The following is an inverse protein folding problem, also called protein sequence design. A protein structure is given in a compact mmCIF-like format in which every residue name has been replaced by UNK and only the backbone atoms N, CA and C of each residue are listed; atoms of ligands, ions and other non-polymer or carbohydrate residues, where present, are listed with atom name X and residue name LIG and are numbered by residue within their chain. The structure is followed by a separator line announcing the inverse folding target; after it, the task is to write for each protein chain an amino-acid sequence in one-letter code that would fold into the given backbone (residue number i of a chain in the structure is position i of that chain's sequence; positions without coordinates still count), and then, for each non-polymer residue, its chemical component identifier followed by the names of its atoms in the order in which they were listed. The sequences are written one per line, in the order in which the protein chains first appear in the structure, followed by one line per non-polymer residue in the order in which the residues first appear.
data_IF_733541422228
#
_entry.id   IF_733541422228
#
_cell.length_a   1.000
_cell.length_b   1.000
_cell.length_c   1.000
_cell.angle_alpha   90.00
_cell.angle_beta   90.00
_cell.angle_gamma   90.00
#
_symmetry.space_group_name_H-M   'P 1'
#
loop_
_entity.id
_entity.type
_entity.pdbx_description
1 polymer ?
#
# COMPACT_ATOMS: atom_id res chain seq x y z
N UNK A 1 -9.80 47.35 -0.25
CA UNK A 1 -9.89 46.46 -1.67
C UNK A 1 -10.29 45.60 -1.55
N UNK A 2 -11.76 45.91 -2.33
CA UNK A 2 -12.96 44.91 -2.16
C UNK A 2 -12.93 43.99 -3.51
N UNK A 3 -12.71 42.92 -4.01
CA UNK A 3 -12.82 42.21 -4.89
C UNK A 3 -14.01 41.08 -4.69
N UNK A 4 -14.92 41.11 -4.72
CA UNK A 4 -16.38 39.93 -4.82
C UNK A 4 -15.71 39.30 -5.55
N UNK A 5 -16.56 37.99 -5.64
CA UNK A 5 -16.88 36.75 -6.77
C UNK A 5 -17.16 35.59 -6.13
N UNK A 6 -18.44 35.92 -5.59
CA UNK A 6 -19.76 35.09 -6.02
C UNK A 6 -19.35 33.07 -6.32
N UNK A 7 -19.67 32.71 -5.23
CA UNK A 7 -19.30 31.34 -5.62
C UNK A 7 -20.34 30.05 -4.78
N UNK A 8 -21.29 30.97 -4.09
CA UNK A 8 -22.42 29.60 -3.59
C UNK A 8 -23.05 28.65 -4.66
N UNK A 9 -22.56 27.73 -4.42
CA UNK A 9 -23.56 26.35 -4.60
C UNK A 9 -23.79 25.41 -3.44
N UNK A 10 -24.85 25.70 -3.16
CA UNK A 10 -24.84 24.78 -1.71
C UNK A 10 -25.15 23.20 -2.18
N UNK A 11 -24.94 23.16 -0.90
CA UNK A 11 -24.49 21.27 -0.39
C UNK A 11 -26.23 20.79 -0.73
N UNK A 12 -26.67 19.92 -2.05
CA UNK A 12 -27.88 19.31 -2.16
C UNK A 12 -28.36 18.13 -1.81
N UNK A 13 -29.34 18.93 -0.43
CA UNK A 13 -29.86 17.84 0.25
C UNK A 13 -30.83 17.48 -0.38
N UNK A 14 -30.82 15.57 -0.94
CA UNK A 14 -31.42 15.48 -1.62
C UNK A 14 -33.21 15.11 -0.55
N UNK A 15 -34.01 16.17 -1.53
CA UNK A 15 -35.39 16.07 -0.49
C UNK A 15 -36.03 15.27 -0.82
N UNK A 16 -36.61 14.44 -0.19
CA UNK A 16 -37.40 13.35 -0.10
C UNK A 16 -38.75 13.71 0.03
N UNK A 17 -39.62 14.06 -1.32
CA UNK A 17 -40.76 14.12 -1.64
C UNK A 17 -41.68 12.66 -1.21
N UNK A 18 -42.13 13.17 0.09
CA UNK A 18 -43.48 12.32 0.10
C UNK A 18 -44.66 12.20 -0.31
N UNK A 19 -45.09 11.39 -1.35
CA UNK A 19 -46.48 11.03 -1.67
C UNK A 19 -47.04 9.48 -1.47
N UNK A 20 -47.68 9.53 -0.72
CA UNK A 20 -48.53 8.83 -0.12
C UNK A 20 -49.19 8.02 -1.12
N UNK A 21 -49.79 6.37 -0.63
CA UNK A 21 -50.39 5.36 -0.49
C UNK A 21 -50.03 4.09 -0.74
N UNK A 22 -50.62 3.37 0.23
CA UNK A 22 -51.22 2.00 0.00
C UNK A 22 -49.60 0.68 0.71
N UNK A 23 -50.26 0.70 1.67
CA UNK A 23 -50.24 -0.79 2.67
C UNK A 23 -49.16 -1.83 2.35
N UNK A 24 -48.46 -2.24 3.50
CA UNK A 24 -48.62 -3.41 3.92
C UNK A 24 -46.83 -4.15 3.81
N UNK A 25 -46.67 -4.42 5.58
CA UNK A 25 -45.90 -5.51 5.91
C UNK A 25 -44.10 -5.33 5.97
N UNK A 26 -43.87 -5.59 7.58
CA UNK A 26 -43.07 -6.20 7.87
C UNK A 26 -41.71 -6.44 7.79
N UNK A 27 -40.65 -5.79 8.76
CA UNK A 27 -39.41 -6.43 9.40
C UNK A 27 -37.98 -6.74 7.98
N UNK A 28 -36.96 -6.66 8.35
CA UNK A 28 -36.39 -5.71 9.33
C UNK A 28 -34.94 -5.23 8.61
N UNK A 29 -34.13 -4.00 9.67
CA UNK A 29 -32.77 -3.91 10.24
C UNK A 29 -31.71 -4.70 8.88
N UNK A 30 -30.87 -3.45 8.67
CA UNK A 30 -29.58 -3.28 9.15
C UNK A 30 -28.35 -4.21 7.60
N UNK A 31 -29.05 -3.91 6.75
CA UNK A 31 -27.96 -4.82 5.57
C UNK A 31 -26.38 -4.10 5.50
N UNK A 32 -25.27 -5.09 5.87
CA UNK A 32 -24.34 -4.71 4.84
C UNK A 32 -23.40 -3.99 4.36
N UNK A 33 -23.12 -3.14 5.54
CA UNK A 33 -21.93 -2.58 4.90
C UNK A 33 -20.00 -2.54 5.58
N UNK A 34 -20.46 -4.18 5.99
CA UNK A 34 -18.69 -4.53 5.83
C UNK A 34 -18.14 -4.79 3.90
N UNK A 35 -17.80 -3.12 3.82
CA UNK A 35 -17.23 -3.33 2.22
C UNK A 35 -15.97 -3.63 2.68
N UNK A 36 -16.10 -4.95 1.54
CA UNK A 36 -14.68 -5.32 1.15
C UNK A 36 -13.08 -3.92 1.54
N UNK A 37 -12.50 -4.66 2.70
CA UNK A 37 -10.91 -4.03 3.07
C UNK A 37 -10.04 -4.33 2.32
N UNK A 38 -9.97 -4.92 1.37
CA UNK A 38 -9.29 -5.79 0.21
C UNK A 38 -9.51 -5.24 -1.10
N UNK A 39 -8.68 -4.56 -1.85
CA UNK A 39 -9.20 -4.13 -3.27
C UNK A 39 -8.63 -5.83 -3.60
N UNK A 40 -10.04 -6.41 -4.25
CA UNK A 40 -10.01 -7.81 -4.93
C UNK A 40 -8.83 -7.47 -6.07
N UNK A 41 -8.35 -8.95 -6.06
CA UNK A 41 -6.70 -8.90 -6.97
C UNK A 41 -7.35 -8.19 -8.91
N UNK A 42 -6.79 -6.96 -8.47
CA UNK A 42 -6.76 -6.22 -9.96
C UNK A 42 -6.47 -7.60 -11.58
N UNK A 43 -7.68 -7.85 -11.77
CA UNK A 43 -7.60 -8.70 -13.34
C UNK A 43 -6.50 -7.91 -13.86
N UNK A 44 -5.45 -7.42 -14.10
CA UNK A 44 -4.48 -7.29 -15.37
C UNK A 44 -4.90 -7.69 -16.50
N UNK A 45 -5.49 -7.33 -17.06
CA UNK A 45 -5.43 -7.80 -18.42
C UNK A 45 -3.83 -8.05 -19.07
N UNK A 46 -3.68 -9.53 -19.30
CA UNK A 46 -2.18 -9.50 -20.03
C UNK A 46 -2.64 -9.42 -21.67
N UNK A 47 -1.75 -8.28 -22.04
CA UNK A 47 -1.37 -8.10 -23.13
C UNK A 47 0.00 -7.68 -23.47
N UNK A 48 0.93 -8.65 -23.42
CA UNK A 48 2.12 -8.36 -23.74
C UNK A 48 2.36 -10.17 -23.31
N UNK A 49 2.15 -10.54 -24.84
CA UNK A 49 2.57 -12.49 -25.19
C UNK A 49 3.50 -12.59 -24.75
N UNK A 50 4.51 -11.48 -24.93
CA UNK A 50 6.56 -12.38 -24.64
C UNK A 50 6.97 -11.19 -23.23
N UNK A 51 6.32 -11.15 -22.26
CA UNK A 51 6.98 -11.32 -21.27
C UNK A 51 8.14 -11.90 -20.67
N UNK A 52 9.29 -11.57 -20.49
CA UNK A 52 10.57 -12.66 -20.23
C UNK A 52 9.98 -13.27 -18.93
N UNK A 53 9.31 -12.37 -17.88
CA UNK A 53 9.36 -12.51 -16.71
C UNK A 53 8.53 -13.41 -16.58
N UNK A 54 7.08 -13.27 -17.55
CA UNK A 54 6.23 -14.22 -17.43
C UNK A 54 6.39 -15.96 -18.33
N UNK A 55 7.48 -16.06 -18.76
CA UNK A 55 8.06 -17.55 -19.46
C UNK A 55 8.49 -17.60 -17.82
N UNK A 56 9.26 -17.53 -17.45
CA UNK A 56 10.03 -18.17 -16.51
C UNK A 56 9.26 -19.47 -15.89
N UNK A 57 10.13 -20.39 -15.76
CA UNK A 57 9.84 -21.70 -15.41
C UNK A 57 9.97 -21.68 -13.90
N UNK A 58 9.17 -22.24 -12.93
CA UNK A 58 9.56 -22.44 -11.29
C UNK A 58 10.99 -22.11 -11.28
N UNK A 59 11.67 -23.21 -11.34
CA UNK A 59 12.83 -23.13 -10.92
C UNK A 59 13.40 -22.49 -11.41
N UNK A 60 13.47 -21.62 -12.28
CA UNK A 60 14.21 -20.68 -12.80
C UNK A 60 13.65 -19.12 -12.14
N UNK A 61 12.73 -19.13 -11.62
CA UNK A 61 11.98 -18.23 -10.94
C UNK A 61 12.74 -18.20 -9.46
N UNK A 62 12.59 -19.22 -8.88
CA UNK A 62 13.87 -19.64 -7.69
C UNK A 62 15.20 -18.59 -7.78
N UNK A 63 15.95 -19.85 -8.98
CA UNK A 63 17.28 -19.04 -9.15
C UNK A 63 17.80 -17.23 -8.98
N UNK A 64 16.37 -16.95 -10.02
CA UNK A 64 16.48 -15.49 -10.15
C UNK A 64 16.03 -15.08 -8.28
N UNK A 65 15.64 -15.59 -8.04
CA UNK A 65 15.48 -14.78 -6.39
C UNK A 65 16.49 -14.94 -5.34
N UNK A 66 17.38 -16.30 -5.42
CA UNK A 66 18.37 -16.59 -4.79
C UNK A 66 19.58 -15.79 -5.23
N UNK A 67 19.92 -15.51 -6.44
CA UNK A 67 20.34 -15.02 -7.51
C UNK A 67 20.45 -12.75 -6.94
N UNK A 68 19.62 -12.67 -6.46
CA UNK A 68 19.24 -11.42 -6.70
C UNK A 68 19.11 -10.97 -5.14
N UNK A 69 19.12 -12.16 -4.22
CA UNK A 69 19.59 -11.56 -2.61
C UNK A 69 20.62 -10.98 -1.99
N UNK A 70 20.23 -9.30 -1.28
CA UNK A 70 20.80 -8.58 -1.30
C UNK A 70 22.16 -8.64 -0.24
N UNK A 71 22.87 -8.23 0.29
CA UNK A 71 24.07 -8.59 0.68
C UNK A 71 23.31 -8.42 2.57
N UNK A 72 24.39 -9.45 3.56
CA UNK A 72 24.37 -8.70 4.91
C UNK A 72 25.08 -7.77 4.97
N UNK A 73 24.30 -6.59 5.66
CA UNK A 73 25.50 -5.64 6.49
C UNK A 73 25.28 -5.43 7.78
N UNK A 74 26.53 -5.15 8.28
CA UNK A 74 26.61 -5.22 9.56
C UNK A 74 26.88 -3.60 10.50
N UNK A 75 26.16 -3.84 11.68
CA UNK A 75 26.38 -2.08 12.30
C UNK A 75 27.50 -1.67 12.44
N UNK A 76 28.19 -0.76 12.20
CA UNK A 76 28.88 0.07 12.60
C UNK A 76 29.35 0.19 14.15
N UNK A 77 29.01 -0.92 15.09
CA UNK A 77 29.10 -0.90 16.30
C UNK A 77 30.75 -1.17 16.92
N UNK A 78 31.01 -0.11 17.55
CA UNK A 78 32.24 -0.10 18.52
C UNK A 78 32.35 -0.42 19.85
N UNK A 79 32.71 -1.93 20.09
CA UNK A 79 32.66 -2.55 21.54
C UNK A 79 33.41 -2.26 22.60
N UNK A 80 34.16 -0.69 21.84
CA UNK A 80 35.14 0.07 22.87
C UNK A 80 33.91 1.25 23.75
N UNK A 81 33.08 1.52 22.90
CA UNK A 81 31.95 2.36 23.64
C UNK A 81 30.89 1.66 24.18
N UNK A 82 30.48 2.59 25.37
CA UNK A 82 29.80 2.15 26.19
C UNK A 82 28.01 2.12 25.75
N UNK A 83 27.03 1.23 25.84
CA UNK A 83 26.02 1.45 24.99
C UNK A 83 25.30 2.84 25.54
N UNK A 84 24.43 3.59 25.05
CA UNK A 84 23.02 4.46 25.54
C UNK A 84 22.20 4.18 24.44
N UNK A 85 20.75 4.72 24.86
CA UNK A 85 19.61 4.65 24.37
C UNK A 85 19.59 5.12 22.71
N UNK A 86 20.22 6.30 22.87
CA UNK A 86 20.51 7.17 21.89
C UNK A 86 22.11 6.56 20.76
N UNK A 87 22.87 6.30 21.15
CA UNK A 87 23.76 5.39 20.79
C UNK A 87 23.44 3.69 19.94
N UNK A 88 22.12 3.07 20.40
CA UNK A 88 21.83 2.08 20.06
C UNK A 88 20.95 2.44 18.81
N UNK A 89 19.97 3.68 18.86
CA UNK A 89 18.97 3.67 18.19
C UNK A 89 19.77 4.09 16.76
N UNK A 90 20.98 5.10 17.32
CA UNK A 90 21.78 5.65 15.73
C UNK A 90 22.10 4.57 15.05
N UNK A 91 23.10 3.14 16.04
CA UNK A 91 23.17 1.80 15.15
C UNK A 91 21.98 1.08 14.63
N UNK A 92 21.08 1.46 14.69
CA UNK A 92 19.92 0.52 14.00
C UNK A 92 19.55 1.29 12.65
N UNK A 93 19.24 3.14 13.29
CA UNK A 93 18.61 3.53 11.81
C UNK A 93 20.16 3.69 11.04
N UNK A 94 21.17 4.15 11.50
CA UNK A 94 21.91 3.91 10.34
C UNK A 94 22.21 2.42 9.56
N UNK A 95 22.03 1.65 10.28
CA UNK A 95 22.26 0.17 9.62
C UNK A 95 20.42 0.08 8.54
N UNK A 96 19.57 0.23 9.32
CA UNK A 96 18.46 0.65 7.80
C UNK A 96 18.87 0.99 6.94
N UNK A 97 19.30 2.20 6.71
CA UNK A 97 19.57 3.06 6.17
C UNK A 97 20.34 2.46 4.64
N UNK A 98 21.34 1.99 5.40
CA UNK A 98 22.49 1.05 4.45
C UNK A 98 21.76 0.18 4.07
N UNK A 99 20.90 -0.56 4.73
CA UNK A 99 20.25 -1.83 3.87
C UNK A 99 18.99 -1.65 2.87
N UNK A 100 18.33 -0.63 3.30
CA UNK A 100 17.35 0.43 2.22
C UNK A 100 17.98 0.38 0.80
N UNK A 101 19.26 1.24 0.64
CA UNK A 101 19.32 0.93 -0.66
C UNK A 101 20.12 0.05 -1.30
N UNK A 102 20.07 -1.42 -0.49
CA UNK A 102 20.31 -2.43 -1.38
C UNK A 102 18.94 -3.32 -1.32
N UNK A 103 17.99 -2.90 -0.60
CA UNK A 103 16.51 -3.43 -1.10
C UNK A 103 16.22 -2.92 -2.22
N UNK A 104 16.15 -1.46 -2.43
CA UNK A 104 16.03 -0.89 -3.48
C UNK A 104 16.48 -1.03 -4.57
N UNK A 105 17.80 -1.58 -4.71
CA UNK A 105 18.14 -2.22 -5.37
C UNK A 105 17.79 -3.63 -5.88
N UNK A 106 17.70 -4.13 -5.08
CA UNK A 106 16.70 -5.55 -5.00
C UNK A 106 15.65 -5.65 -5.39
N UNK A 107 15.02 -4.65 -5.22
CA UNK A 107 13.73 -4.38 -6.12
C UNK A 107 13.16 -4.17 -7.58
N UNK A 108 14.63 -3.94 -8.02
CA UNK A 108 14.83 -3.91 -9.50
C UNK A 108 15.32 -5.14 -9.89
N UNK A 109 15.22 -5.82 -9.52
CA UNK A 109 15.75 -7.28 -9.89
C UNK A 109 14.83 -8.47 -10.09
N UNK A 110 13.75 -7.74 -8.98
CA UNK A 110 12.61 -9.14 -8.45
C UNK A 110 11.82 -8.53 -9.92
#
# INVERSE_FOLDING_TARGET
IRKDRRGGRMLKHKRQRDDGEGRNEAVPSGDMRAANLWPSPIMIKHTKKNSPVLSLTADQMISALLEAEPPIIYSEYDPSRPFSEASMMGLLTGLADRELVHMINWAKRV
#
